data_IF_163677010322
#
_entry.id   IF_163677010322
#
_cell.length_a   1.000
_cell.length_b   1.000
_cell.length_c   1.000
_cell.angle_alpha   90.00
_cell.angle_beta   90.00
_cell.angle_gamma   90.00
#
_symmetry.space_group_name_H-M   'P 1'
#
loop_
_entity.id
_entity.type
_entity.pdbx_description
1 polymer ?
#
# COMPACT_ATOMS: atom_id res chain seq x y z
N UNK A 1 8.79 -11.25 -14.51
CA UNK A 1 7.65 -10.13 -13.68
C UNK A 1 8.46 -9.69 -12.60
N UNK A 2 7.98 -8.14 -12.89
CA UNK A 2 9.26 -7.22 -11.70
C UNK A 2 8.03 -6.49 -11.11
N UNK A 3 7.90 -6.55 -10.18
CA UNK A 3 6.85 -5.60 -9.13
C UNK A 3 7.57 -4.88 -8.12
N UNK A 4 7.39 -3.67 -7.93
CA UNK A 4 7.87 -2.43 -7.14
C UNK A 4 6.91 -1.48 -6.57
N UNK A 5 6.64 -2.05 -5.07
CA UNK A 5 6.35 -1.50 -4.20
C UNK A 5 6.62 -0.54 -3.53
N UNK A 6 5.88 0.63 -3.66
CA UNK A 6 5.84 2.10 -3.03
C UNK A 6 5.35 2.58 -2.32
N UNK A 7 5.56 3.39 -1.28
CA UNK A 7 4.75 3.44 -0.18
C UNK A 7 4.11 4.90 -0.40
N UNK A 8 2.70 5.40 -0.54
CA UNK A 8 2.22 6.61 -0.76
C UNK A 8 2.57 8.17 0.31
N UNK A 9 3.53 8.90 -0.71
CA UNK A 9 4.34 10.18 -0.35
C UNK A 9 4.28 11.09 -1.31
N UNK A 10 4.41 12.20 -0.89
CA UNK A 10 4.74 13.84 -2.17
C UNK A 10 5.82 13.22 -2.82
N UNK A 11 5.39 13.34 -4.13
CA UNK A 11 6.88 13.19 -5.08
C UNK A 11 6.73 11.43 -5.82
N UNK A 12 5.88 10.75 -5.09
CA UNK A 12 5.57 9.10 -5.61
C UNK A 12 5.60 8.86 -7.04
N UNK A 13 4.92 9.99 -8.01
CA UNK A 13 4.99 9.97 -9.16
C UNK A 13 6.25 10.40 -9.83
N UNK A 14 6.94 10.91 -9.58
CA UNK A 14 8.49 11.06 -10.03
C UNK A 14 8.70 9.56 -9.88
N UNK A 15 9.10 9.11 -8.84
CA UNK A 15 9.73 7.83 -8.51
C UNK A 15 9.68 6.79 -9.42
N UNK A 16 7.75 6.53 -9.46
CA UNK A 16 6.91 5.86 -10.52
C UNK A 16 7.56 5.52 -11.70
N UNK A 17 7.93 7.26 -12.34
CA UNK A 17 8.54 7.52 -13.86
C UNK A 17 9.93 6.41 -13.99
N UNK A 18 10.54 6.77 -12.50
CA UNK A 18 11.37 6.35 -12.86
C UNK A 18 11.75 4.56 -13.26
N UNK A 19 10.69 4.10 -12.04
CA UNK A 19 10.45 2.60 -11.96
C UNK A 19 9.97 2.43 -13.25
N UNK A 20 9.35 3.27 -14.39
CA UNK A 20 8.37 2.55 -15.07
C UNK A 20 9.15 2.54 -16.98
N UNK A 21 10.47 3.58 -16.61
CA UNK A 21 11.52 3.79 -17.26
C UNK A 21 13.02 2.39 -16.87
N UNK A 22 12.73 1.88 -15.99
CA UNK A 22 13.39 0.92 -15.41
C UNK A 22 13.05 -0.78 -15.97
N UNK A 23 12.37 -0.42 -16.60
CA UNK A 23 11.41 -1.58 -17.02
C UNK A 23 10.44 -2.66 -15.97
N UNK A 24 10.24 -2.38 -15.24
CA UNK A 24 9.39 -2.68 -14.33
C UNK A 24 7.64 -3.10 -14.54
N UNK A 25 7.25 -4.17 -14.36
CA UNK A 25 6.20 -4.64 -15.21
C UNK A 25 4.80 -4.28 -13.82
N UNK A 26 4.84 -3.81 -12.50
CA UNK A 26 3.90 -3.97 -12.41
C UNK A 26 4.77 -2.91 -10.88
N UNK A 27 3.39 -1.70 -10.65
CA UNK A 27 4.19 -0.80 -9.46
C UNK A 27 2.74 -1.07 -8.20
N UNK A 28 2.99 -0.98 -7.36
CA UNK A 28 2.10 -1.20 -6.19
C UNK A 28 2.41 -0.02 -5.89
N UNK A 29 1.30 1.17 -5.44
CA UNK A 29 1.12 1.56 -4.52
C UNK A 29 0.29 1.94 -3.37
N UNK A 30 1.29 1.75 -2.31
CA UNK A 30 0.93 1.51 -0.65
C UNK A 30 0.34 2.81 0.09
N UNK A 31 -1.20 2.89 0.82
CA UNK A 31 -1.15 3.69 1.77
C UNK A 31 -0.58 3.51 3.14
N UNK A 32 -0.85 4.60 3.85
CA UNK A 32 -0.67 4.16 4.99
C UNK A 32 -1.18 3.41 6.07
N UNK A 33 -2.45 3.47 5.91
CA UNK A 33 -3.51 2.30 6.48
C UNK A 33 -3.06 0.77 5.93
N UNK A 34 -2.27 0.34 5.79
CA UNK A 34 -1.45 -0.60 5.95
C UNK A 34 -1.39 -1.40 7.02
N UNK A 35 -1.67 -2.45 6.89
CA UNK A 35 -1.12 -3.77 8.23
C UNK A 35 0.00 -4.16 8.47
N UNK A 36 0.67 -3.99 9.73
CA UNK A 36 2.08 -4.65 10.02
C UNK A 36 2.00 -5.53 11.32
N UNK A 37 2.73 -6.29 11.67
CA UNK A 37 2.87 -7.15 12.20
C UNK A 37 3.84 -6.81 13.56
N UNK A 38 4.45 -5.63 12.95
CA UNK A 38 5.57 -5.59 14.13
C UNK A 38 5.80 -4.14 13.96
N UNK A 39 5.63 -3.09 13.48
CA UNK A 39 5.66 -1.68 13.17
C UNK A 39 6.16 -0.76 14.96
N UNK A 40 6.82 -0.06 14.39
CA UNK A 40 6.55 0.63 16.00
C UNK A 40 5.01 1.48 15.92
N UNK A 41 4.35 2.08 16.80
CA UNK A 41 3.19 2.61 16.58
C UNK A 41 3.32 3.65 16.27
N UNK A 42 4.29 5.05 16.24
CA UNK A 42 4.85 6.27 15.18
C UNK A 42 4.88 5.76 14.12
N UNK A 43 5.44 4.98 13.68
CA UNK A 43 5.60 4.49 12.10
C UNK A 43 4.05 4.59 11.50
N UNK A 44 3.31 3.47 12.30
CA UNK A 44 1.69 3.20 11.78
C UNK A 44 0.95 4.42 12.29
N UNK A 45 1.60 5.38 13.08
CA UNK A 45 0.08 6.60 12.64
C UNK A 45 0.95 7.94 12.09
N UNK A 46 1.91 8.16 11.73
CA UNK A 46 2.70 9.50 11.37
C UNK A 46 3.39 9.08 10.19
N UNK A 47 3.32 7.86 9.55
CA UNK A 47 4.99 7.39 8.13
C UNK A 47 3.30 7.01 7.20
N UNK A 48 3.72 8.17 6.17
CA UNK A 48 2.74 8.32 4.90
C UNK A 48 1.82 8.67 4.50
N UNK A 49 1.19 8.91 3.02
CA UNK A 49 0.39 9.57 2.99
C UNK A 49 -0.96 8.80 2.19
N UNK A 50 -2.28 9.05 2.24
CA UNK A 50 -3.39 8.49 1.72
C UNK A 50 -2.86 8.05 0.34
N UNK A 51 -3.53 6.55 0.38
CA UNK A 51 -3.22 5.80 -1.28
C UNK A 51 -3.78 6.41 -2.28
N UNK A 52 -4.95 7.51 -2.01
CA UNK A 52 -5.50 7.96 -3.24
C UNK A 52 -5.19 9.24 -3.70
N UNK A 53 -4.16 9.41 -2.57
CA UNK A 53 -3.07 11.00 -3.52
C UNK A 53 -2.17 10.30 -4.01
N UNK A 54 -1.12 9.19 -3.54
CA UNK A 54 -0.02 8.91 -4.33
C UNK A 54 -0.72 8.22 -5.51
N UNK A 55 -1.86 7.54 -5.70
CA UNK A 55 -2.18 7.04 -6.90
C UNK A 55 -2.16 7.62 -7.59
N UNK A 56 -3.07 9.26 -7.70
CA UNK A 56 -3.55 10.00 -8.64
C UNK A 56 -2.43 10.82 -9.31
N UNK A 57 -1.57 11.21 -8.34
CA UNK A 57 0.05 11.38 -8.62
C UNK A 57 0.95 10.95 -9.75
N UNK A 58 0.91 9.49 -9.38
CA UNK A 58 1.57 8.48 -10.13
C UNK A 58 0.61 8.37 -11.90
N UNK A 59 -0.56 8.36 -11.31
CA UNK A 59 -1.26 8.18 -12.96
C UNK A 59 -0.97 9.38 -13.76
N UNK A 60 -0.99 10.29 -13.01
CA UNK A 60 -0.71 11.72 -13.50
C UNK A 60 0.73 12.29 -14.16
N UNK A 61 1.58 11.89 -13.13
CA UNK A 61 3.23 11.51 -14.08
C UNK A 61 3.41 10.57 -14.88
N UNK A 62 2.35 9.19 -14.76
CA UNK A 62 2.73 8.27 -15.84
C UNK A 62 2.21 9.08 -17.44
N UNK A 63 1.17 9.10 -16.86
CA UNK A 63 0.59 9.64 -18.23
C UNK A 63 1.34 11.52 -18.97
N UNK A 64 1.27 12.48 -18.01
CA UNK A 64 2.13 13.38 -18.58
C UNK A 64 3.65 12.61 -19.12
N UNK A 65 4.35 11.76 -18.63
CA UNK A 65 5.02 11.18 -19.21
C UNK A 65 5.00 9.84 -20.61
N UNK A 66 3.88 10.06 -21.09
CA UNK A 66 3.45 8.89 -21.92
C UNK A 66 3.62 7.73 -21.62
N UNK A 67 4.19 6.71 -20.17
CA UNK A 67 4.46 5.79 -19.72
C UNK A 67 3.19 5.23 -19.02
N UNK A 68 1.95 5.51 -19.37
CA UNK A 68 1.09 4.62 -18.28
C UNK A 68 0.93 3.61 -19.08
N UNK A 69 1.01 3.39 -20.90
CA UNK A 69 0.88 2.09 -20.87
C UNK A 69 1.61 0.66 -20.86
N UNK A 70 3.01 0.94 -20.36
CA UNK A 70 3.99 0.25 -20.08
C UNK A 70 3.98 -0.39 -18.24
N UNK A 71 3.05 -0.10 -17.99
CA UNK A 71 3.48 -0.60 -16.10
C UNK A 71 1.82 -0.80 -15.90
N UNK A 72 1.90 -2.17 -15.42
CA UNK A 72 -0.01 -1.90 -14.69
C UNK A 72 0.50 -1.33 -12.90
N UNK A 73 -0.51 -0.78 -13.15
CA UNK A 73 -0.91 -0.12 -11.64
C UNK A 73 -1.51 -0.48 -10.56
N UNK A 74 -1.06 -1.03 -9.53
CA UNK A 74 -1.41 -1.84 -8.23
C UNK A 74 -2.08 -1.01 -6.75
N UNK A 75 -3.16 -0.86 -6.51
CA UNK A 75 -3.07 -0.20 -4.97
C UNK A 75 -3.06 -1.32 -3.95
N UNK A 76 -2.91 -1.19 -2.94
CA UNK A 76 -2.58 -1.87 -1.70
C UNK A 76 -2.91 -0.86 -0.26
N UNK A 77 -3.32 -1.24 0.64
CA UNK A 77 -3.30 -0.19 2.01
C UNK A 77 -4.66 0.01 2.12
N UNK A 78 -5.84 -0.63 2.75
CA UNK A 78 -6.75 -0.42 4.01
C UNK A 78 -7.96 -0.73 3.01
N UNK A 79 -8.01 -1.26 1.89
CA UNK A 79 -8.88 -1.45 1.29
C UNK A 79 -10.05 -2.39 2.00
N UNK A 80 -11.40 -2.27 2.07
CA UNK A 80 -12.06 -2.96 2.69
C UNK A 80 -13.33 -3.08 2.04
N UNK A 81 -13.79 -1.94 1.20
CA UNK A 81 -15.10 -2.38 0.64
C UNK A 81 -15.00 -1.61 -0.64
N UNK A 82 -15.93 -2.49 -1.31
CA UNK A 82 -16.07 -2.59 -2.87
C UNK A 82 -16.03 -0.65 -3.41
N UNK A 83 -16.35 -0.40 -2.89
CA UNK A 83 -16.68 1.26 -2.98
C UNK A 83 -14.91 1.33 -3.03
N UNK A 84 -14.34 1.08 -2.33
CA UNK A 84 -12.74 1.42 -2.25
C UNK A 84 -12.00 0.89 -3.90
N UNK A 85 -12.51 -0.33 -4.04
CA UNK A 85 -12.34 -0.89 -5.35
C UNK A 85 -12.62 -0.20 -6.52
N UNK A 86 -13.51 0.31 -6.49
CA UNK A 86 -14.41 1.64 -8.04
C UNK A 86 -13.70 2.77 -7.74
N UNK A 87 -13.37 3.46 -6.30
CA UNK A 87 -12.66 4.56 -6.44
C UNK A 87 -11.33 4.46 -6.66
N UNK A 88 -10.65 3.22 -6.41
CA UNK A 88 -9.14 2.97 -7.23
C UNK A 88 -9.10 2.76 -8.44
N UNK A 89 -10.23 2.34 -9.16
CA UNK A 89 -10.04 1.63 -10.68
C UNK A 89 -10.59 3.06 -11.50
N UNK A 90 -11.17 4.21 -10.73
CA UNK A 90 -11.52 5.21 -11.47
C UNK A 90 -10.28 5.87 -11.62
N UNK A 91 -9.28 6.14 -10.17
CA UNK A 91 -8.12 6.67 -9.74
C UNK A 91 -7.44 6.68 -10.82
N UNK A 92 -7.58 5.26 -11.54
CA UNK A 92 -6.17 4.57 -12.74
C UNK A 92 -5.44 3.16 -11.89
N UNK A 93 -6.17 2.52 -10.70
CA UNK A 93 -5.54 1.54 -10.24
C UNK A 93 -6.38 0.09 -11.45
N UNK A 94 -5.46 -1.14 -11.49
CA UNK A 94 -5.83 -2.04 -12.51
C UNK A 94 -5.75 -2.98 -11.68
N UNK A 95 -5.29 -2.96 -10.58
CA UNK A 95 -5.13 -4.64 -9.81
C UNK A 95 -4.95 -3.65 -7.90
N UNK A 96 -5.82 -4.53 -7.12
CA UNK A 96 -6.19 -4.22 -5.96
C UNK A 96 -5.47 -5.27 -5.06
N UNK A 97 -4.41 -4.83 -4.14
CA UNK A 97 -4.07 -5.97 -3.13
C UNK A 97 -4.86 -5.83 -1.68
N UNK A 98 -5.08 -7.13 -1.32
CA UNK A 98 -5.56 -7.12 0.20
C UNK A 98 -5.03 -7.78 1.34
N UNK A 99 -4.28 -6.92 2.50
CA UNK A 99 -3.85 -7.80 3.30
C UNK A 99 -4.75 -8.14 4.34
N UNK A 100 -4.96 -7.30 5.25
CA UNK A 100 -5.95 -7.06 6.65
C UNK A 100 -7.20 -8.11 6.48
N UNK A 101 -8.06 -7.53 5.35
CA UNK A 101 -9.27 -8.17 5.19
C UNK A 101 -9.17 -9.66 4.93
N UNK A 102 -8.86 -10.03 4.36
CA UNK A 102 -7.99 -12.16 4.46
C UNK A 102 -7.99 -12.23 5.54
N UNK A 103 -7.26 -11.61 6.35
CA UNK A 103 -6.52 -12.49 7.68
C UNK A 103 -7.84 -12.24 8.55
N UNK A 104 -8.87 -11.10 7.92
CA UNK A 104 -9.78 -11.17 9.40
C UNK A 104 -10.83 -12.40 9.20
N UNK A 105 -11.22 -12.50 7.62
CA UNK A 105 -11.95 -13.40 7.41
C UNK A 105 -11.44 -14.67 7.58
N UNK A 106 -10.52 -15.17 7.52
CA UNK A 106 -9.67 -16.16 8.38
C UNK A 106 -9.80 -16.81 9.95
N UNK A 107 -10.64 -15.49 10.46
CA UNK A 107 -10.14 -15.55 11.91
C UNK A 107 -9.36 -14.67 13.00
N UNK A 108 -8.72 -14.23 12.02
CA UNK A 108 -7.36 -13.09 12.76
C UNK A 108 -8.45 -11.89 13.79
N UNK A 109 -8.75 -12.34 14.94
CA UNK A 109 -9.41 -11.36 15.65
C UNK A 109 -8.28 -10.33 15.59
N UNK A 110 -8.95 -8.92 14.58
CA UNK A 110 -7.56 -7.90 15.45
C UNK A 110 -7.96 -7.20 16.45
N UNK A 111 -6.87 -7.54 18.11
CA UNK A 111 -7.31 -7.15 19.29
C UNK A 111 -7.38 -5.98 18.64
N UNK A 112 -8.47 -5.01 18.90
CA UNK A 112 -8.53 -3.25 19.17
C UNK A 112 -8.12 -2.94 20.61
N UNK A 113 -7.50 -4.08 21.15
CA UNK A 113 -6.92 -3.39 22.84
C UNK A 113 -5.94 -4.69 22.95
N UNK A 114 -4.69 -4.66 22.26
CA UNK A 114 -3.44 -4.94 22.63
C UNK A 114 -2.55 -3.97 22.03
N UNK A 115 -1.78 -3.37 23.45
CA UNK A 115 -0.60 -2.20 22.74
C UNK A 115 0.02 -3.48 22.64
N UNK A 116 0.93 -2.90 21.46
CA UNK A 116 1.73 -3.35 20.63
C UNK A 116 3.07 -3.66 21.24
N UNK A 117 3.15 -2.87 22.69
CA UNK A 117 4.15 -3.50 23.27
C UNK A 117 4.27 -4.90 23.76
N UNK A 118 3.42 -5.78 24.39
CA UNK A 118 3.03 -7.11 24.75
C UNK A 118 3.25 -7.91 22.88
N UNK A 119 3.31 -7.55 22.07
CA UNK A 119 3.97 -8.58 21.02
C UNK A 119 5.53 -8.86 21.09
N UNK A 120 6.14 -7.53 20.55
CA UNK A 120 7.73 -7.44 20.92
C UNK A 120 8.43 -8.07 21.99
N UNK A 121 7.63 -8.02 23.13
CA UNK A 121 8.32 -8.29 24.78
C UNK A 121 8.08 -9.46 24.93
N UNK A 122 7.03 -10.30 24.32
CA UNK A 122 7.12 -11.83 24.33
C UNK A 122 7.90 -13.08 23.71
N UNK A 123 8.59 -12.14 22.92
CA UNK A 123 10.11 -13.40 22.50
C UNK A 123 11.11 -13.20 23.76
N UNK A 124 11.02 -13.09 24.51
CA UNK A 124 12.01 -13.22 25.91
C UNK A 124 11.03 -14.00 26.96
N UNK A 125 10.46 -15.10 27.11
CA UNK A 125 10.27 -16.02 27.54
C UNK A 125 9.88 -17.18 27.28
N UNK A 126 10.57 -17.31 26.54
CA UNK A 126 10.92 -18.68 25.83
C UNK A 126 11.84 -19.49 25.80
N UNK A 127 12.87 -19.71 26.76
CA UNK A 127 13.89 -20.02 26.87
C UNK A 127 14.39 -19.85 28.62
#
# INVERSE_FOLDING_TARGET
MISVKLVSEPGVGTIATGVAKAYADLLTIAGYDGGTGASPLSSVKYAGCPWELGLVETQQALVANGLRHKIRLQVDGGLKTGVDIIKAAILGAESFGFGTGPMVALGCKIPAHLPSEQLCNRRGDAG
#
